data_IF_899847409204
#
_entry.id   IF_899847409204
#
_cell.length_a   1.000
_cell.length_b   1.000
_cell.length_c   1.000
_cell.angle_alpha   90.00
_cell.angle_beta   90.00
_cell.angle_gamma   90.00
#
_symmetry.space_group_name_H-M   'P 1'
#
loop_
_entity.id
_entity.type
_entity.pdbx_description
1 polymer ?
#
# COMPACT_ATOMS: atom_id res chain seq x y z
N UNK A 1 -1.60 -33.43 60.01
CA UNK A 1 -0.96 -33.74 58.61
C UNK A 1 -1.72 -33.08 57.53
N UNK A 2 -1.71 -31.80 57.07
CA UNK A 2 -2.18 -31.20 55.70
C UNK A 2 -1.30 -31.17 55.26
N UNK A 3 -1.63 -32.00 54.05
CA UNK A 3 -0.86 -32.05 52.41
C UNK A 3 -1.44 -31.85 51.48
N UNK A 4 -0.71 -30.17 51.48
CA UNK A 4 -1.09 -29.29 50.08
C UNK A 4 -0.65 -29.33 49.01
N UNK A 5 -1.34 -30.16 48.37
CA UNK A 5 -1.13 -30.44 46.73
C UNK A 5 -1.17 -29.41 46.00
N UNK A 6 0.00 -28.59 45.56
CA UNK A 6 0.35 -27.54 44.49
C UNK A 6 -0.04 -27.80 43.26
N UNK A 7 -0.60 -27.72 42.44
CA UNK A 7 -1.10 -28.15 41.16
C UNK A 7 -0.20 -26.62 40.01
N UNK A 8 1.07 -27.11 39.86
CA UNK A 8 1.65 -26.49 38.83
C UNK A 8 0.90 -26.53 37.58
N UNK A 9 -0.19 -25.38 36.90
CA UNK A 9 -0.09 -25.97 35.03
C UNK A 9 1.07 -24.91 34.97
N UNK A 10 1.50 -25.49 33.64
CA UNK A 10 2.77 -25.40 32.37
C UNK A 10 1.76 -24.39 31.94
N UNK A 11 1.80 -23.33 32.06
CA UNK A 11 1.90 -21.78 30.66
C UNK A 11 2.37 -22.34 29.62
N UNK A 12 1.96 -22.74 28.40
CA UNK A 12 1.84 -22.96 27.41
C UNK A 12 1.77 -21.79 26.49
N UNK A 13 2.74 -20.90 26.36
CA UNK A 13 2.41 -19.57 25.42
C UNK A 13 2.63 -19.96 23.99
N UNK A 14 1.36 -20.83 23.23
CA UNK A 14 1.69 -20.81 21.97
C UNK A 14 1.64 -19.54 21.17
N UNK A 15 2.73 -19.31 21.37
CA UNK A 15 3.25 -18.02 20.20
C UNK A 15 2.83 -18.50 18.49
N UNK A 16 1.64 -18.48 18.52
CA UNK A 16 1.45 -18.88 16.73
C UNK A 16 1.88 -17.73 15.84
N UNK A 17 3.07 -18.21 15.52
CA UNK A 17 3.89 -17.40 14.17
C UNK A 17 2.64 -17.37 13.09
N UNK A 18 2.01 -16.50 12.72
CA UNK A 18 1.29 -16.56 11.36
C UNK A 18 2.14 -16.17 10.67
N UNK A 19 2.39 -17.35 10.22
CA UNK A 19 3.53 -16.95 8.50
C UNK A 19 2.16 -16.57 7.30
N UNK A 20 2.13 -15.18 7.09
CA UNK A 20 1.28 -14.56 6.40
C UNK A 20 2.18 -14.49 4.72
N UNK A 21 2.23 -15.64 3.61
CA UNK A 21 3.15 -15.32 2.76
C UNK A 21 2.37 -14.54 1.50
N UNK A 22 3.04 -13.58 1.69
CA UNK A 22 3.08 -12.50 0.33
C UNK A 22 3.53 -12.45 -0.43
N UNK A 23 3.41 -12.49 -1.56
CA UNK A 23 4.21 -12.96 -3.43
C UNK A 23 3.98 -11.35 -3.85
N UNK A 24 5.16 -10.45 -3.88
CA UNK A 24 5.23 -9.71 -5.09
C UNK A 24 5.18 -9.82 -6.68
N UNK A 25 4.03 -9.73 -7.62
CA UNK A 25 4.14 -9.81 -8.96
C UNK A 25 4.99 -9.08 -9.31
N UNK A 26 5.65 -8.06 -8.79
CA UNK A 26 6.21 -6.64 -9.96
C UNK A 26 5.68 -5.68 -9.88
N UNK A 27 6.15 -5.01 -10.46
CA UNK A 27 5.39 -3.68 -11.37
C UNK A 27 5.29 -3.34 -13.17
N UNK A 28 4.37 -2.99 -13.20
CA UNK A 28 4.19 -2.63 -14.38
C UNK A 28 3.95 -1.06 -14.59
N UNK A 29 4.34 -0.37 -15.44
CA UNK A 29 3.61 0.53 -16.42
C UNK A 29 2.14 0.48 -16.97
N UNK A 30 1.49 1.05 -16.57
CA UNK A 30 -0.35 0.81 -16.95
C UNK A 30 -0.54 2.08 -17.86
N UNK A 31 -1.47 2.40 -18.54
CA UNK A 31 -2.02 3.36 -19.10
C UNK A 31 -3.13 3.76 -18.73
N UNK A 32 -3.77 5.08 -18.78
CA UNK A 32 -4.99 5.50 -18.37
C UNK A 32 -6.62 5.30 -18.38
N UNK A 33 -6.30 4.21 -19.81
CA UNK A 33 -7.24 3.74 -20.38
C UNK A 33 -7.37 2.27 -19.53
N UNK A 34 -6.37 1.56 -19.09
CA UNK A 34 -6.25 0.38 -18.38
C UNK A 34 -6.74 0.20 -16.93
N UNK A 35 -6.65 0.91 -16.46
CA UNK A 35 -7.14 1.68 -15.08
C UNK A 35 -8.88 1.45 -15.06
N UNK A 36 -9.13 0.88 -13.86
CA UNK A 36 -10.60 0.91 -13.50
C UNK A 36 -11.35 1.80 -13.35
N UNK A 37 -13.07 1.84 -13.84
CA UNK A 37 -13.67 2.89 -13.83
C UNK A 37 -13.15 3.66 -12.32
N UNK A 38 -13.29 3.02 -11.65
CA UNK A 38 -13.26 3.36 -10.14
C UNK A 38 -12.26 4.21 -10.15
N UNK A 39 -10.68 3.79 -10.20
CA UNK A 39 -9.75 4.22 -10.56
C UNK A 39 -9.29 5.22 -11.32
N UNK A 40 -10.03 5.87 -12.78
CA UNK A 40 -10.02 6.40 -13.73
C UNK A 40 -10.96 7.72 -12.72
N UNK A 41 -11.49 7.37 -12.45
CA UNK A 41 -13.16 8.74 -11.83
C UNK A 41 -11.74 9.51 -10.16
N UNK A 42 -11.16 8.45 -9.60
CA UNK A 42 -10.61 8.98 -8.52
C UNK A 42 -9.33 9.78 -8.85
N UNK A 43 -8.57 9.28 -10.53
CA UNK A 43 -7.39 9.78 -10.67
C UNK A 43 -7.78 10.98 -11.39
N UNK A 44 -8.98 11.27 -12.44
CA UNK A 44 -9.35 12.33 -12.78
C UNK A 44 -10.00 13.66 -11.16
N UNK A 45 -10.57 13.01 -10.47
CA UNK A 45 -10.67 14.06 -9.53
C UNK A 45 -9.90 14.50 -9.11
N UNK A 46 -8.43 14.06 -8.72
CA UNK A 46 -7.55 14.27 -8.35
C UNK A 46 -6.80 15.43 -9.03
N UNK A 47 -7.20 15.53 -10.21
CA UNK A 47 -6.97 16.71 -11.64
C UNK A 47 -5.88 15.62 -12.55
N UNK A 48 -5.48 14.31 -12.66
CA UNK A 48 -4.88 13.45 -13.47
C UNK A 48 -5.58 12.97 -14.32
N UNK A 49 -4.56 12.78 -15.66
CA UNK A 49 -5.80 12.64 -16.90
C UNK A 49 -5.02 11.48 -17.64
N UNK A 50 -5.51 11.08 -19.03
CA UNK A 50 -4.33 10.54 -19.63
C UNK A 50 -2.77 10.56 -20.06
N UNK A 51 -2.58 11.78 -19.67
CA UNK A 51 -1.28 12.40 -19.78
C UNK A 51 -0.14 12.04 -18.87
N UNK A 52 -0.68 11.74 -17.63
CA UNK A 52 -0.31 11.35 -16.74
C UNK A 52 0.42 10.18 -16.70
N UNK A 53 1.59 9.75 -16.22
CA UNK A 53 2.15 7.99 -15.78
C UNK A 53 1.78 7.33 -14.98
N UNK A 54 1.19 6.34 -15.14
CA UNK A 54 0.87 5.43 -13.80
C UNK A 54 1.62 4.34 -13.82
N UNK A 55 2.01 3.74 -12.59
CA UNK A 55 2.79 2.55 -12.08
C UNK A 55 1.39 1.98 -11.21
N UNK A 56 1.63 0.59 -11.70
CA UNK A 56 0.72 -0.45 -10.65
C UNK A 56 1.81 -1.12 -10.18
N UNK A 57 1.86 -1.97 -9.05
CA UNK A 57 2.61 -3.19 -8.62
C UNK A 57 0.94 -4.19 -7.72
N UNK A 58 1.48 -5.15 -8.34
CA UNK A 58 0.46 -6.44 -7.84
C UNK A 58 0.99 -7.60 -6.60
N UNK A 59 0.25 -7.87 -5.59
CA UNK A 59 0.58 -8.45 -4.08
C UNK A 59 -0.75 -9.43 -4.02
N UNK A 60 -0.16 -10.82 -4.00
CA UNK A 60 -0.74 -11.54 -3.24
C UNK A 60 -0.73 -11.62 -1.97
N UNK A 61 -1.91 -11.71 -0.84
CA UNK A 61 -1.54 -12.14 0.13
C UNK A 61 -2.24 -13.73 0.44
N UNK A 62 -1.42 -14.42 0.83
CA UNK A 62 -2.16 -15.88 0.90
C UNK A 62 -2.83 -15.84 2.56
N UNK A 63 -3.68 -16.86 2.82
CA UNK A 63 -4.25 -16.70 4.12
C UNK A 63 -3.16 -17.52 4.72
N UNK A 64 -3.05 -17.44 6.37
CA UNK A 64 -2.08 -18.13 6.93
C UNK A 64 -2.89 -19.66 7.45
N UNK A 65 -2.35 -20.77 6.73
CA UNK A 65 -2.55 -22.27 6.72
C UNK A 65 -2.52 -23.10 8.03
N UNK A 66 -3.50 -22.57 9.02
CA UNK A 66 -3.41 -23.26 10.28
C UNK A 66 -4.32 -24.35 10.08
N UNK A 67 -3.92 -25.83 10.00
CA UNK A 67 -4.98 -27.07 10.50
C UNK A 67 -5.76 -27.44 10.21
N UNK A 68 -5.77 -28.80 9.41
CA UNK A 68 -7.07 -29.35 8.59
C UNK A 68 -8.69 -29.20 8.86
N UNK A 69 -8.97 -28.63 8.19
CA UNK A 69 -10.33 -28.15 7.35
C UNK A 69 -10.09 -27.05 6.24
N UNK A 70 -10.07 -28.05 5.17
CA UNK A 70 -9.74 -27.13 3.79
C UNK A 70 -10.63 -26.40 3.79
N UNK A 71 -11.09 -25.21 4.28
CA UNK A 71 -11.79 -24.21 3.61
C UNK A 71 -11.18 -23.63 2.64
N UNK A 72 -10.93 -23.21 0.91
CA UNK A 72 -10.25 -22.92 0.16
C UNK A 72 -10.55 -21.24 0.46
N UNK A 73 -9.78 -20.70 1.81
CA UNK A 73 -9.51 -19.52 1.49
C UNK A 73 -9.38 -18.72 0.57
N UNK A 74 -9.62 -18.17 -0.77
CA UNK A 74 -8.80 -17.04 -1.26
C UNK A 74 -8.40 -16.63 -1.11
N UNK A 75 -7.14 -16.59 -1.89
CA UNK A 75 -5.77 -15.54 -2.07
C UNK A 75 -6.46 -13.88 -1.96
N UNK A 76 -6.35 -13.20 -1.05
CA UNK A 76 -6.44 -11.69 -1.58
C UNK A 76 -5.17 -11.13 -2.65
N UNK A 77 -5.33 -10.40 -3.52
CA UNK A 77 -4.66 -9.63 -4.61
C UNK A 77 -5.11 -8.33 -3.90
N UNK A 78 -3.95 -7.33 -3.79
CA UNK A 78 -4.23 -6.26 -3.64
C UNK A 78 -2.52 -5.31 -5.13
N UNK A 79 -3.80 -4.16 -5.55
CA UNK A 79 -3.28 -3.39 -6.66
C UNK A 79 -2.83 -2.29 -5.98
N UNK A 80 -1.90 -1.41 -6.28
CA UNK A 80 -1.47 -0.79 -5.85
C UNK A 80 -1.32 0.47 -6.72
N UNK A 81 -1.54 1.54 -7.51
CA UNK A 81 -1.51 2.30 -8.16
C UNK A 81 -1.13 3.65 -7.66
N UNK A 82 0.00 4.27 -8.26
CA UNK A 82 -0.31 5.49 -8.07
C UNK A 82 0.88 6.47 -9.43
N UNK A 83 0.83 8.16 -9.26
CA UNK A 83 0.84 8.72 -10.25
C UNK A 83 1.65 10.18 -9.76
N UNK A 84 2.34 10.58 -10.41
CA UNK A 84 2.96 12.02 -9.95
C UNK A 84 3.14 13.15 -10.75
N UNK A 85 2.43 14.12 -10.54
CA UNK A 85 2.54 15.48 -11.38
C UNK A 85 3.21 16.74 -10.87
N UNK A 86 3.65 17.35 -11.41
CA UNK A 86 4.57 18.95 -11.09
C UNK A 86 3.07 19.61 -10.65
N UNK A 87 3.48 20.53 -9.34
CA UNK A 87 2.25 21.42 -9.07
C UNK A 87 2.52 23.19 -9.18
N UNK A 88 4.26 23.32 -8.71
CA UNK A 88 4.86 24.48 -8.96
C UNK A 88 6.35 24.11 -9.28
N UNK A 89 7.58 24.95 -9.57
CA UNK A 89 8.58 24.58 -9.33
C UNK A 89 9.06 23.58 -8.77
N UNK A 90 8.46 24.28 -7.47
CA UNK A 90 9.34 23.51 -5.89
C UNK A 90 8.43 22.20 -5.42
N UNK A 91 7.03 22.17 -6.21
CA UNK A 91 6.22 20.99 -5.43
C UNK A 91 5.15 19.89 -6.70
N UNK A 92 4.88 18.80 -5.92
CA UNK A 92 4.82 17.92 -7.14
C UNK A 92 3.68 17.54 -5.94
N UNK A 93 2.69 16.74 -6.33
CA UNK A 93 1.85 15.78 -5.67
C UNK A 93 1.21 14.31 -6.18
N UNK A 94 1.67 13.84 -5.52
CA UNK A 94 1.60 11.93 -5.86
C UNK A 94 0.32 11.60 -5.31
N UNK A 95 -0.57 10.49 -6.43
CA UNK A 95 -1.66 9.95 -5.94
C UNK A 95 -2.00 8.81 -6.17
N UNK A 96 -2.94 8.21 -5.40
CA UNK A 96 -2.38 6.76 -5.41
C UNK A 96 -3.69 6.44 -4.68
N UNK A 97 -4.08 4.99 -5.41
CA UNK A 97 -5.29 4.03 -5.08
C UNK A 97 -4.88 2.64 -4.84
N UNK A 98 -5.39 2.03 -3.61
CA UNK A 98 -4.98 0.75 -3.45
C UNK A 98 -6.12 -0.22 -3.29
N UNK A 99 -6.65 -1.35 -4.42
CA UNK A 99 -7.75 -2.01 -4.36
C UNK A 99 -7.46 -3.21 -3.47
N UNK A 100 -8.37 -3.94 -2.93
CA UNK A 100 -8.38 -5.29 -1.94
C UNK A 100 -9.01 -6.03 -2.94
N UNK A 101 -9.27 -7.60 -3.58
CA UNK A 101 -10.16 -8.17 -4.21
C UNK A 101 -10.92 -8.88 -3.24
N UNK A 102 -10.55 -9.06 -2.22
CA UNK A 102 -11.22 -10.42 -1.44
C UNK A 102 -11.06 -9.82 0.12
N UNK A 103 -10.10 -8.63 0.62
CA UNK A 103 -10.19 -9.03 2.00
C UNK A 103 -10.25 -7.39 2.66
N UNK A 104 -11.02 -7.05 3.42
CA UNK A 104 -11.46 -5.47 3.66
C UNK A 104 -9.89 -5.20 4.36
N UNK A 105 -9.73 -3.79 3.66
CA UNK A 105 -8.70 -2.78 4.12
C UNK A 105 -8.75 -2.00 5.60
N UNK A 106 -8.14 -2.24 6.50
CA UNK A 106 -8.07 -1.54 7.90
C UNK A 106 -7.78 -0.20 7.88
N UNK A 107 -6.25 -0.22 7.34
CA UNK A 107 -5.12 1.09 7.31
C UNK A 107 -4.42 1.05 6.12
N UNK A 108 -4.02 2.05 5.56
CA UNK A 108 -2.83 1.90 4.98
C UNK A 108 -1.61 3.13 5.34
N UNK A 109 -0.59 2.78 5.47
CA UNK A 109 -0.01 3.91 5.84
C UNK A 109 1.52 3.76 4.66
N UNK A 110 1.34 4.78 4.15
CA UNK A 110 1.77 5.06 2.80
C UNK A 110 3.14 6.64 2.64
N UNK A 111 4.01 6.25 2.03
CA UNK A 111 4.81 7.12 1.99
C UNK A 111 5.47 7.16 0.66
N UNK A 112 5.76 8.83 0.40
CA UNK A 112 6.58 9.11 -1.49
C UNK A 112 7.85 9.37 -1.00
N UNK A 113 8.53 8.99 -1.55
CA UNK A 113 9.95 9.32 -1.29
C UNK A 113 10.35 10.24 -2.92
N UNK A 114 11.07 11.05 -2.71
CA UNK A 114 11.92 12.05 -3.93
C UNK A 114 13.04 11.46 -3.55
N UNK A 115 13.75 10.21 -4.40
CA UNK A 115 14.77 9.67 -4.41
C UNK A 115 15.78 10.60 -4.26
N UNK A 116 16.48 9.79 -3.20
CA UNK A 116 18.28 11.05 -3.15
C UNK A 116 17.81 12.26 -2.16
N UNK A 117 16.68 12.43 -1.71
CA UNK A 117 16.19 13.58 -1.06
C UNK A 117 15.27 13.45 1.04
N UNK A 118 14.33 13.23 0.15
CA UNK A 118 13.32 12.61 1.28
C UNK A 118 12.10 12.12 0.94
N UNK A 119 11.34 12.08 2.48
CA UNK A 119 10.32 10.74 2.10
C UNK A 119 8.90 11.97 2.94
N UNK A 120 7.83 11.30 2.67
CA UNK A 120 6.63 12.50 3.05
C UNK A 120 5.58 11.02 3.12
N UNK A 121 5.03 10.96 4.17
CA UNK A 121 3.98 10.47 4.99
C UNK A 121 2.82 10.62 4.83
N UNK A 122 1.79 9.69 4.72
CA UNK A 122 -0.13 9.81 5.20
C UNK A 122 -0.50 8.62 5.69
N UNK A 123 -1.37 8.54 6.20
CA UNK A 123 -1.89 7.19 6.61
C UNK A 123 -3.62 7.16 6.54
N UNK A 124 -4.53 6.51 6.12
CA UNK A 124 -5.33 6.34 5.70
C UNK A 124 -6.51 4.93 6.31
N UNK A 125 -7.15 5.07 6.86
CA UNK A 125 -8.40 4.41 7.46
C UNK A 125 -9.86 4.28 6.46
N UNK A 126 -9.55 3.45 5.64
CA UNK A 126 -10.97 3.21 4.67
C UNK A 126 -12.30 3.32 5.52
N UNK A 127 -12.80 4.63 5.11
CA UNK A 127 -14.05 4.77 5.87
C UNK A 127 -15.24 4.35 5.01
N UNK A 128 -15.83 4.56 3.69
CA UNK A 128 -16.70 4.15 2.69
C UNK A 128 -16.72 2.77 2.41
N UNK A 129 -15.48 2.62 1.96
CA UNK A 129 -15.10 1.46 0.77
C UNK A 129 -13.87 0.26 1.90
N UNK A 130 -14.20 -0.35 2.60
CA UNK A 130 -13.45 -1.56 2.77
C UNK A 130 -12.31 -2.13 2.15
N UNK A 131 -12.48 -1.89 0.63
CA UNK A 131 -12.00 -2.21 -0.21
C UNK A 131 -11.08 -1.59 -0.91
N UNK A 132 -11.05 -0.35 -0.76
CA UNK A 132 -10.90 0.39 -1.60
C UNK A 132 -9.88 1.51 -0.06
N UNK A 133 -8.56 1.99 -0.36
CA UNK A 133 -8.17 3.03 0.34
C UNK A 133 -6.68 4.22 -0.92
N UNK A 134 -7.69 5.34 -0.89
CA UNK A 134 -6.78 6.12 -1.75
C UNK A 134 -6.50 7.56 -1.03
N UNK A 135 -5.68 8.26 -1.94
CA UNK A 135 -5.20 9.21 -0.72
C UNK A 135 -3.97 10.13 -1.78
N UNK A 136 -3.06 11.23 -1.17
CA UNK A 136 -2.62 12.19 -2.03
C UNK A 136 -1.54 12.93 -1.13
N UNK A 137 -0.49 12.99 -1.43
CA UNK A 137 0.48 13.35 -0.80
C UNK A 137 1.47 14.26 -1.60
N UNK A 138 1.82 15.55 -0.91
CA UNK A 138 2.68 16.56 -1.52
C UNK A 138 3.73 16.87 -0.98
N UNK A 139 5.15 16.64 -1.76
CA UNK A 139 6.12 16.47 -1.64
C UNK A 139 6.80 17.74 -2.06
N UNK A 140 7.83 18.23 -1.79
CA UNK A 140 8.40 20.18 -1.91
C UNK A 140 10.38 19.91 -2.06
N UNK A 141 10.50 20.51 -3.19
CA UNK A 141 12.46 20.87 -3.26
C UNK A 141 12.54 22.00 -3.22
N UNK A 142 13.08 22.74 -2.54
CA UNK A 142 14.08 24.08 -2.77
C UNK A 142 15.30 24.87 -3.44
N UNK A 143 15.56 23.23 -3.38
CA UNK A 143 17.61 23.68 -4.16
C UNK A 143 17.61 23.88 -5.44
N UNK A 144 18.29 23.93 -6.10
CA UNK A 144 18.53 23.76 -7.62
C UNK A 144 17.97 23.00 -7.95
N UNK A 145 17.74 23.16 -9.74
CA UNK A 145 16.85 22.15 -10.41
C UNK A 145 17.30 21.12 -10.49
N UNK A 146 16.80 20.10 -10.15
CA UNK A 146 16.91 18.49 -10.19
C UNK A 146 15.78 17.76 -10.56
N UNK A 147 16.26 16.56 -10.93
CA UNK A 147 15.14 15.61 -11.55
C UNK A 147 15.38 14.57 -10.46
N UNK A 148 13.86 14.15 -10.13
CA UNK A 148 14.10 13.59 -8.74
C UNK A 148 13.19 12.31 -9.64
N UNK A 149 13.46 11.07 -9.36
CA UNK A 149 12.38 9.57 -9.14
C UNK A 149 11.51 9.38 -8.16
N UNK A 150 10.36 9.27 -8.59
CA UNK A 150 9.98 9.17 -7.28
C UNK A 150 9.29 7.88 -6.74
N UNK A 151 9.11 7.20 -5.92
CA UNK A 151 8.48 5.57 -5.12
C UNK A 151 7.88 6.02 -4.59
N UNK A 152 6.81 5.09 -4.35
CA UNK A 152 5.54 5.22 -3.63
C UNK A 152 5.99 3.83 -2.75
N UNK A 153 5.77 3.96 -1.52
CA UNK A 153 5.72 2.86 -0.04
C UNK A 153 4.45 2.90 0.38
N UNK A 154 4.36 1.58 0.37
CA UNK A 154 2.44 1.61 1.15
C UNK A 154 2.66 -0.06 2.33
N UNK A 155 2.50 0.60 3.54
CA UNK A 155 2.51 -0.68 4.43
C UNK A 155 0.73 -1.18 4.44
N UNK A 156 0.15 -1.60 4.43
CA UNK A 156 -1.56 -2.26 3.83
C UNK A 156 -1.29 -3.10 5.24
N UNK A 157 -2.40 -2.96 6.37
CA UNK A 157 -3.32 -3.58 6.76
C UNK A 157 -4.58 -4.42 6.43
N UNK A 158 -4.95 -5.53 6.24
CA UNK A 158 -6.19 -6.61 5.72
C UNK A 158 -6.34 -7.25 6.61
N UNK A 159 -7.78 -7.39 6.45
CA UNK A 159 -9.05 -8.72 7.70
C UNK A 159 -7.50 -10.07 7.38
N UNK A 160 -7.00 -10.15 6.46
CA UNK A 160 -6.04 -11.05 6.12
C UNK A 160 -4.53 -11.09 6.89
N UNK A 161 -4.08 -9.48 6.94
CA UNK A 161 -3.20 -9.19 7.63
C UNK A 161 -2.21 -8.29 6.81
N UNK A 162 -0.93 -8.05 7.00
CA UNK A 162 -0.45 -7.25 6.40
C UNK A 162 0.24 -7.41 5.08
N UNK A 163 0.89 -6.62 4.53
CA UNK A 163 1.21 -6.22 2.82
C UNK A 163 1.93 -5.07 2.76
N UNK A 164 3.09 -5.11 2.23
CA UNK A 164 3.69 -4.06 2.39
C UNK A 164 3.92 -3.87 0.23
N UNK A 165 4.18 -2.68 -0.34
CA UNK A 165 4.10 -2.27 -1.52
C UNK A 165 5.18 -1.56 -1.73
N UNK A 166 6.14 -1.26 -3.02
CA UNK A 166 7.16 -0.01 -3.03
C UNK A 166 7.20 -0.53 -4.62
N UNK A 167 6.68 0.69 -5.22
CA UNK A 167 6.20 0.91 -6.47
C UNK A 167 6.46 2.07 -7.09
N UNK A 168 7.13 2.81 -8.23
CA UNK A 168 7.82 4.18 -8.54
C UNK A 168 6.42 4.66 -8.82
N UNK A 169 5.97 5.83 -9.04
CA UNK A 169 5.16 6.75 -9.05
C UNK A 169 5.06 7.62 -10.10
N UNK A 170 6.39 7.69 -10.63
CA UNK A 170 6.75 8.59 -11.76
C UNK A 170 8.17 8.87 -11.89
N UNK A 171 8.64 10.36 -12.27
CA UNK A 171 9.15 11.16 -11.79
C UNK A 171 9.28 12.75 -12.04
N UNK A 172 9.67 14.07 -11.43
CA UNK A 172 9.79 15.35 -11.28
C UNK A 172 10.59 15.72 -11.55
N UNK A 173 10.66 17.00 -11.90
CA UNK A 173 12.01 17.76 -12.05
C UNK A 173 11.51 18.91 -10.95
N UNK A 174 11.86 19.45 -9.95
CA UNK A 174 11.46 20.53 -8.70
C UNK A 174 12.79 21.43 -8.66
N UNK A 175 12.69 22.48 -7.92
CA UNK A 175 13.68 23.48 -7.69
C UNK A 175 13.67 24.69 -8.38
N UNK A 176 14.38 25.88 -7.69
CA UNK A 176 14.80 26.95 -8.55
C UNK A 176 15.76 27.61 -9.01
#
# INVERSE_FOLDING_TARGET
VLSLFLFLFPESKVSASVNNKTQNLGEKTIEFSELSEEQQTYFLYEGFDENNQYFQQTIIQQPATEGTLQQRVQANVLFITGSTKKITSTSAYTSYVINSSNAPILRTDTRVTLNGYKSFSSSVIPYNSPYVSSGGIYSSYTGAEKYFSVSLASQITTTMGPGAANCRAGGVTLGN
#
